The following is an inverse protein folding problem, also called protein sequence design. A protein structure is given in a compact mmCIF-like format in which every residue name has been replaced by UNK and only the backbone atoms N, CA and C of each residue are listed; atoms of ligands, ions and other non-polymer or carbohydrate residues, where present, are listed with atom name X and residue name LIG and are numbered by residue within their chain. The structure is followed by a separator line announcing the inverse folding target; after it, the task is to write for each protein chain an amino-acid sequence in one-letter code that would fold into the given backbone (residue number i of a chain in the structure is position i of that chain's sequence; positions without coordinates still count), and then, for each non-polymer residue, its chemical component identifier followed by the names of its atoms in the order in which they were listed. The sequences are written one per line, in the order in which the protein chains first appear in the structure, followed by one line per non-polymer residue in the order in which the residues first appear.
data_IF_079136166282
#
_entry.id   IF_079136166282
#
_cell.length_a   1.000
_cell.length_b   1.000
_cell.length_c   1.000
_cell.angle_alpha   90.00
_cell.angle_beta   90.00
_cell.angle_gamma   90.00
#
_symmetry.space_group_name_H-M   'P 1'
#
loop_
_entity.id
_entity.type
_entity.pdbx_description
1 polymer ?
#
# COMPACT_ATOMS: atom_id res chain seq x y z
N UNK A 1 11.45 -2.67 25.15
CA UNK A 1 9.68 -3.17 25.19
C UNK A 1 9.34 -4.44 24.14
N UNK A 2 8.63 -5.33 24.51
CA UNK A 2 8.11 -6.06 22.95
C UNK A 2 7.34 -5.34 22.82
N UNK A 3 6.78 -5.96 21.37
CA UNK A 3 5.69 -5.16 20.71
C UNK A 3 4.97 -6.27 19.69
N UNK A 4 3.78 -6.11 19.74
CA UNK A 4 2.86 -7.45 18.89
C UNK A 4 2.14 -6.48 18.26
N UNK A 5 2.38 -7.39 16.61
CA UNK A 5 0.82 -6.63 15.91
C UNK A 5 -0.18 -7.62 15.95
N UNK A 6 -1.10 -7.26 15.91
CA UNK A 6 -2.72 -7.95 16.07
C UNK A 6 -3.20 -8.32 15.23
N UNK A 7 -4.55 -9.52 14.61
CA UNK A 7 -5.14 -9.25 13.39
C UNK A 7 -5.59 -7.82 13.30
N UNK A 8 -5.87 -7.75 11.72
CA UNK A 8 -5.85 -6.26 11.09
C UNK A 8 -8.01 -6.57 11.30
N UNK A 9 -8.86 -5.46 11.30
CA UNK A 9 -9.93 -5.36 11.66
C UNK A 9 -10.77 -5.76 9.98
N UNK A 10 -11.22 -4.94 9.49
CA UNK A 10 -12.54 -5.36 8.54
C UNK A 10 -11.50 -5.36 7.19
N UNK A 11 -11.28 -6.58 6.66
CA UNK A 11 -9.98 -6.50 5.69
C UNK A 11 -11.36 -6.42 4.47
N UNK A 12 -12.52 -6.38 4.13
CA UNK A 12 -13.46 -5.96 3.25
C UNK A 12 -13.89 -4.73 2.43
N UNK A 13 -13.49 -3.65 3.83
CA UNK A 13 -13.03 -2.18 3.39
C UNK A 13 -11.70 -1.77 2.36
N UNK A 14 -11.13 -3.00 2.47
CA UNK A 14 -9.65 -2.76 1.20
C UNK A 14 -9.99 -3.64 0.09
N UNK A 15 -10.88 -3.77 -0.32
CA UNK A 15 -11.67 -4.90 -1.19
C UNK A 15 -11.11 -3.63 -2.93
N UNK A 16 -10.61 -4.42 -4.13
CA UNK A 16 -10.52 -5.49 -4.37
C UNK A 16 -9.37 -5.95 -3.55
N UNK A 17 -8.04 -5.15 -2.91
CA UNK A 17 -6.79 -6.39 -2.82
C UNK A 17 -6.86 -7.40 -1.38
N UNK A 18 -7.94 -7.08 -0.59
CA UNK A 18 -7.87 -8.16 -0.02
C UNK A 18 -8.96 -9.35 -0.08
N UNK A 19 -9.11 -9.08 -1.79
CA UNK A 19 -10.14 -10.46 -2.07
C UNK A 19 -9.22 -11.82 -2.22
N UNK A 20 -8.14 -11.46 -2.26
CA UNK A 20 -6.85 -12.55 -2.57
C UNK A 20 -6.11 -12.69 -1.81
N UNK A 21 -5.53 -11.82 -0.92
CA UNK A 21 -4.36 -11.67 -0.13
C UNK A 21 -4.87 -10.59 1.49
N UNK A 22 -4.56 -11.19 2.55
CA UNK A 22 -4.70 -10.72 3.81
C UNK A 22 -4.31 -8.93 3.67
N UNK A 23 -5.03 -8.34 4.64
CA UNK A 23 -3.81 -7.24 3.92
C UNK A 23 -2.25 -6.72 4.40
N UNK A 24 -2.25 -7.09 5.73
CA UNK A 24 -0.81 -7.45 6.07
C UNK A 24 0.38 -7.83 5.19
N UNK A 25 -0.53 -8.50 3.90
CA UNK A 25 0.13 -8.80 2.47
C UNK A 25 0.79 -8.26 1.38
N UNK A 26 -0.63 -7.16 2.11
CA UNK A 26 -0.45 -5.87 0.62
C UNK A 26 0.93 -4.71 0.48
N UNK A 27 1.61 -5.21 -0.68
CA UNK A 27 2.87 -4.39 -0.50
C UNK A 27 2.51 -2.70 -0.81
N UNK A 28 3.34 -1.91 0.06
CA UNK A 28 3.57 -0.94 -0.16
C UNK A 28 5.20 -0.61 0.14
N UNK A 29 5.68 0.29 -0.47
CA UNK A 29 7.14 0.89 -0.88
C UNK A 29 7.78 -0.65 -0.91
N UNK A 30 7.68 -1.66 -2.15
CA UNK A 30 8.35 -2.22 -2.29
C UNK A 30 8.28 -4.02 -1.23
N UNK A 31 7.74 -3.82 -0.63
CA UNK A 31 7.43 -4.86 0.84
C UNK A 31 6.00 -4.88 1.34
N UNK A 32 6.14 -6.59 2.17
CA UNK A 32 4.56 -6.37 2.07
C UNK A 32 4.15 -5.17 3.13
N UNK A 33 2.94 -4.83 3.60
CA UNK A 33 2.66 -4.13 4.54
C UNK A 33 3.17 -4.39 6.22
N UNK A 34 2.95 -5.52 6.89
CA UNK A 34 3.58 -6.43 7.49
C UNK A 34 4.99 -6.20 8.03
N UNK A 35 5.62 -6.20 6.92
CA UNK A 35 7.41 -5.91 7.17
C UNK A 35 7.57 -4.67 7.10
N UNK A 36 7.26 -3.83 6.62
CA UNK A 36 6.85 -2.26 7.06
C UNK A 36 7.00 -2.04 8.33
N UNK A 37 5.51 -2.60 8.83
CA UNK A 37 5.30 -2.14 10.48
C UNK A 37 6.49 -2.81 11.11
N UNK A 38 6.36 -4.20 11.25
CA UNK A 38 8.02 -4.96 11.68
C UNK A 38 9.40 -3.66 11.88
N UNK A 39 9.84 -3.58 10.64
CA UNK A 39 11.18 -2.52 10.34
C UNK A 39 10.86 -1.45 11.13
N UNK A 40 9.52 -0.65 11.29
CA UNK A 40 9.60 0.65 11.93
C UNK A 40 9.34 0.40 13.46
N UNK A 41 8.77 -0.58 14.10
CA UNK A 41 9.04 -0.82 15.59
C UNK A 41 10.29 -1.28 15.74
N UNK A 42 10.99 -2.06 15.33
CA UNK A 42 11.87 -2.63 14.87
C UNK A 42 13.20 -1.48 15.02
N UNK A 43 12.80 -0.22 14.13
CA UNK A 43 13.54 1.29 14.55
C UNK A 43 13.47 2.15 15.84
N UNK A 44 12.29 2.20 15.51
CA UNK A 44 11.91 2.57 17.34
C UNK A 44 12.69 1.96 18.44
N UNK A 45 13.35 0.50 18.32
CA UNK A 45 14.04 -0.01 19.06
C UNK A 45 13.37 -0.64 19.85
N UNK A 46 12.13 -1.46 19.29
CA UNK A 46 10.66 -1.95 19.91
C UNK A 46 11.63 -3.79 19.49
N UNK A 47 11.19 -4.86 20.05
CA UNK A 47 11.24 -6.34 19.88
C UNK A 47 9.80 -7.07 19.22
N UNK A 48 9.76 -7.09 17.72
CA UNK A 48 8.49 -7.66 17.84
C UNK A 48 8.58 -8.80 17.79
N UNK A 49 7.50 -9.46 18.50
CA UNK A 49 6.93 -10.92 19.10
C UNK A 49 6.17 -11.44 18.22
N UNK A 50 5.85 -12.12 17.51
CA UNK A 50 4.45 -13.33 17.34
C UNK A 50 3.78 -12.62 15.74
N UNK A 51 4.70 -12.24 15.22
CA UNK A 51 3.97 -11.90 13.67
C UNK A 51 4.72 -12.71 12.17
N UNK A 52 4.22 -14.30 12.82
CA UNK A 52 5.02 -15.35 11.63
C UNK A 52 4.14 -14.36 10.18
N UNK A 53 4.10 -14.16 9.24
CA UNK A 53 3.34 -13.66 8.20
C UNK A 53 3.57 -15.18 7.11
N UNK A 54 2.14 -15.54 6.89
CA UNK A 54 1.54 -16.49 6.15
C UNK A 54 1.26 -15.78 4.91
N UNK A 55 1.94 -15.63 4.15
CA UNK A 55 1.98 -14.70 2.73
C UNK A 55 1.08 -15.41 1.80
N UNK A 56 0.58 -16.81 2.27
CA UNK A 56 0.24 -17.55 0.57
C UNK A 56 -1.86 -17.87 1.78
N UNK A 57 -2.42 -17.43 2.40
CA UNK A 57 -3.61 -17.38 2.86
C UNK A 57 -4.25 -16.38 3.44
N UNK A 58 -5.22 -16.12 2.75
CA UNK A 58 -6.85 -15.72 3.73
C UNK A 58 -6.21 -15.64 5.25
N UNK A 59 -5.35 -16.82 5.81
CA UNK A 59 -5.06 -17.36 7.37
C UNK A 59 -5.02 -15.97 8.13
N UNK A 60 -6.02 -15.47 9.61
CA UNK A 60 -5.69 -14.93 10.29
C UNK A 60 -3.95 -15.12 10.67
N UNK A 61 -3.51 -14.18 10.98
CA UNK A 61 -2.00 -14.21 11.86
C UNK A 61 -2.36 -14.85 13.12
N UNK A 62 -2.16 -16.46 13.01
CA UNK A 62 -2.84 -17.31 13.87
C UNK A 62 -1.77 -17.17 15.52
N UNK A 63 -1.87 -16.11 15.61
CA UNK A 63 -1.01 -15.79 17.44
C UNK A 63 -1.45 -14.53 18.05
N UNK A 64 -3.09 -14.74 18.38
CA UNK A 64 -3.52 -14.03 19.72
C UNK A 64 -2.45 -14.39 20.82
N UNK A 65 -1.68 -13.31 21.29
CA UNK A 65 -0.90 -13.73 22.24
C UNK A 65 -1.16 -13.66 23.74
N UNK A 66 -0.85 -15.03 23.64
CA UNK A 66 -2.09 -15.34 25.38
C UNK A 66 -1.37 -14.58 26.34
N UNK A 67 -2.34 -13.80 27.46
CA UNK A 67 -2.01 -13.54 28.40
C UNK A 67 -0.99 -14.28 29.16
N UNK A 68 -0.63 -15.23 29.08
CA UNK A 68 1.09 -15.87 29.89
C UNK A 68 2.09 -15.54 29.02
N UNK A 69 1.77 -14.98 27.64
CA UNK A 69 3.19 -14.40 27.20
C UNK A 69 4.08 -13.59 27.14
N UNK A 70 3.76 -12.18 28.13
CA UNK A 70 3.83 -10.83 28.70
C UNK A 70 4.81 -10.68 29.57
N UNK A 71 4.74 -12.33 30.59
CA UNK A 71 5.97 -12.09 31.49
C UNK A 71 5.91 -11.25 32.63
N UNK A 72 4.50 -10.62 32.62
CA UNK A 72 4.46 -9.71 33.36
C UNK A 72 4.92 -8.26 32.98
N UNK A 73 5.26 -7.97 32.21
CA UNK A 73 6.19 -6.75 31.58
C UNK A 73 5.63 -5.95 30.56
N UNK A 74 5.17 -4.78 30.24
CA UNK A 74 4.66 -3.88 29.85
C UNK A 74 5.11 -3.89 27.96
N UNK A 75 4.20 -4.57 27.38
CA UNK A 75 4.36 -4.07 26.16
C UNK A 75 3.31 -3.42 25.42
N UNK A 76 4.20 -3.32 24.03
CA UNK A 76 3.16 -2.68 22.98
C UNK A 76 2.54 -3.53 22.17
N UNK A 77 1.23 -2.61 21.53
CA UNK A 77 0.55 -3.92 21.08
C UNK A 77 -0.72 -2.74 19.82
N UNK A 78 -0.34 -3.69 18.64
CA UNK A 78 -0.59 -2.29 17.52
C UNK A 78 -1.63 -3.34 16.85
N UNK A 79 -2.96 -3.13 16.31
CA UNK A 79 -4.06 -3.57 15.26
C UNK A 79 -3.10 -3.47 13.67
N UNK A 80 -3.16 -4.62 13.30
CA UNK A 80 -2.25 -4.86 11.70
C UNK A 80 -2.93 -3.99 10.63
N UNK A 81 -3.84 -3.09 11.35
CA UNK A 81 -4.70 -2.07 10.29
C UNK A 81 -4.31 -0.98 10.56
N UNK A 82 -3.03 -0.58 11.69
CA UNK A 82 -2.79 0.74 12.04
C UNK A 82 -0.95 0.83 11.23
N UNK A 83 -1.17 2.10 11.17
CA UNK A 83 0.44 2.59 10.90
C UNK A 83 0.62 3.55 11.64
N UNK A 84 1.79 3.73 11.98
CA UNK A 84 1.96 4.72 13.41
C UNK A 84 3.69 5.19 12.89
N UNK A 85 3.34 6.80 13.16
CA UNK A 85 4.82 7.35 13.21
C UNK A 85 5.85 6.99 13.74
N UNK A 86 6.83 7.70 13.45
CA UNK A 86 8.62 7.29 14.13
C UNK A 86 7.71 8.09 15.66
N UNK A 87 7.63 9.25 15.58
CA UNK A 87 7.50 10.62 16.45
C UNK A 87 6.23 9.67 17.71
N UNK A 88 5.04 8.86 17.24
CA UNK A 88 3.83 8.21 17.61
C UNK A 88 4.43 7.04 18.17
N UNK A 89 5.64 6.32 17.73
CA UNK A 89 6.42 4.94 18.37
C UNK A 89 7.57 5.42 19.68
N UNK A 90 7.96 6.79 19.59
CA UNK A 90 8.88 7.04 20.60
C UNK A 90 7.94 7.60 21.88
N UNK A 91 6.77 8.39 21.35
CA UNK A 91 6.19 8.61 22.69
C UNK A 91 5.32 7.61 23.70
N UNK A 92 4.67 6.50 22.45
CA UNK A 92 4.50 5.22 23.81
C UNK A 92 5.34 4.23 23.93
N UNK A 93 6.53 4.36 23.65
CA UNK A 93 7.71 3.55 24.39
C UNK A 93 8.41 4.80 25.49
N UNK A 94 8.34 5.48 25.64
CA UNK A 94 8.39 6.66 26.87
C UNK A 94 7.62 6.74 27.72
N UNK A 95 6.62 5.80 27.30
CA UNK A 95 5.56 5.55 28.63
C UNK A 95 5.90 4.38 29.79
N UNK A 96 6.24 4.83 31.06
CA UNK A 96 6.20 3.79 31.68
C UNK A 96 4.85 3.41 31.99
N UNK A 97 3.59 3.44 31.95
CA UNK A 97 2.48 2.85 32.36
C UNK A 97 1.60 2.54 31.33
N UNK A 98 0.47 2.20 31.43
CA UNK A 98 -0.43 2.00 30.44
C UNK A 98 -1.05 3.52 29.46
N UNK A 99 -0.53 3.03 28.62
CA UNK A 99 -1.05 3.89 27.87
C UNK A 99 -1.78 4.03 26.32
N UNK A 100 -2.91 4.28 25.81
CA UNK A 100 -3.28 4.42 24.66
C UNK A 100 -3.13 5.39 23.80
N UNK A 101 -2.42 4.98 22.56
CA UNK A 101 -2.96 6.36 20.96
C UNK A 101 -3.65 6.42 20.29
N UNK A 102 -4.91 7.89 20.36
CA UNK A 102 -6.32 7.64 19.60
C UNK A 102 -5.14 8.76 18.54
N UNK A 103 -6.45 8.33 17.37
CA UNK A 103 -6.81 8.91 15.93
C UNK A 103 -7.44 10.45 16.69
N UNK A 104 -7.34 11.19 15.43
CA UNK A 104 -7.98 12.27 15.23
C UNK A 104 -9.68 12.43 16.12
N UNK A 105 -10.24 10.70 15.54
CA UNK A 105 -11.77 10.81 16.11
C UNK A 105 -11.85 9.50 17.06
N UNK A 106 -10.87 9.58 18.07
CA UNK A 106 -10.73 8.94 19.29
C UNK A 106 -10.54 7.35 18.92
N UNK A 107 -10.62 6.71 18.15
CA UNK A 107 -10.11 5.38 17.46
C UNK A 107 -8.91 5.12 18.54
N UNK A 108 -8.24 4.06 18.58
CA UNK A 108 -7.52 3.28 18.96
C UNK A 108 -6.40 2.71 18.30
N UNK A 109 -5.51 3.19 18.12
CA UNK A 109 -4.78 3.41 16.76
C UNK A 109 -3.47 2.33 17.42
N UNK A 110 -2.48 2.24 18.67
CA UNK A 110 -2.01 1.04 19.71
C UNK A 110 -2.29 1.21 21.34
N UNK A 111 -1.53 0.55 21.94
CA UNK A 111 -1.57 0.87 23.38
C UNK A 111 -0.38 0.29 24.00
N UNK A 112 0.03 0.57 25.00
CA UNK A 112 1.07 -0.07 25.60
C UNK A 112 0.03 -0.63 27.41
N UNK A 113 0.92 -1.60 27.67
CA UNK A 113 0.19 -2.93 28.56
C UNK A 113 0.39 -3.92 28.99
N UNK A 114 -0.29 -4.70 29.65
CA UNK A 114 0.22 -6.49 30.22
C UNK A 114 -1.22 -7.25 29.49
N UNK A 115 -1.55 -6.59 28.80
CA UNK A 115 -2.36 -7.32 27.76
C UNK A 115 -2.68 -6.79 26.83
N UNK A 116 -3.36 -8.04 25.74
CA UNK A 116 -4.01 -7.88 24.32
C UNK A 116 -4.82 -6.91 23.87
N UNK A 117 -5.46 -6.81 25.09
CA UNK A 117 -6.88 -6.04 24.86
C UNK A 117 -6.39 -4.44 25.58
N UNK A 118 -7.09 -3.42 24.60
CA UNK A 118 -6.48 -2.23 25.97
C UNK A 118 -7.38 -2.16 27.00
N UNK A 119 -6.73 -1.55 28.30
CA UNK A 119 -7.40 -1.59 29.60
C UNK A 119 -8.44 -0.20 29.56
N UNK A 120 -9.72 -0.50 30.16
CA UNK A 120 -10.92 -0.22 30.49
C UNK A 120 -10.92 0.41 31.36
N UNK A 121 -10.05 0.93 32.23
CA UNK A 121 -9.79 1.58 33.62
C UNK A 121 -9.55 2.78 33.07
N UNK A 122 -10.71 3.72 32.79
CA UNK A 122 -10.72 5.40 33.00
C UNK A 122 -9.45 5.75 33.62
N UNK A 123 -9.24 5.74 35.17
CA UNK A 123 -8.29 6.32 36.06
C UNK A 123 -6.64 6.02 36.17
N UNK A 124 -6.18 5.21 34.98
CA UNK A 124 -4.79 4.75 34.94
C UNK A 124 -4.12 4.96 34.07
N UNK A 125 -5.49 5.16 32.88
CA UNK A 125 -4.83 5.24 31.33
C UNK A 125 -4.30 6.13 30.89
N UNK A 126 -2.92 6.66 30.19
CA UNK A 126 -2.82 7.38 29.98
C UNK A 126 -3.37 7.64 28.30
N UNK A 127 -3.76 8.96 27.63
CA UNK A 127 -4.04 9.12 26.72
C UNK A 127 -2.82 9.99 25.68
N UNK A 128 -2.38 9.43 24.73
CA UNK A 128 -2.07 9.89 23.78
C UNK A 128 -2.40 10.42 22.63
N UNK A 129 -2.55 11.76 21.61
CA UNK A 129 -3.03 12.19 20.61
C UNK A 129 -1.87 11.47 19.33
N UNK A 130 -2.40 10.84 18.34
CA UNK A 130 -1.52 10.88 17.57
C UNK A 130 -1.39 12.03 16.76
N UNK A 131 -0.06 11.86 15.75
CA UNK A 131 -0.06 12.94 14.88
C UNK A 131 -0.52 12.69 13.23
N UNK A 132 -0.40 13.24 12.88
CA UNK A 132 -0.70 13.23 11.20
C UNK A 132 -0.66 11.80 10.55
N UNK A 133 0.28 11.67 10.67
CA UNK A 133 1.49 10.27 9.90
C UNK A 133 1.03 8.96 10.68
N UNK A 134 0.25 9.26 11.96
CA UNK A 134 -0.23 7.82 12.83
C UNK A 134 -1.95 7.56 12.07
N UNK A 135 -2.51 6.77 11.47
CA UNK A 135 -3.60 6.57 11.07
C UNK A 135 -3.84 5.11 10.84
N UNK A 136 -5.67 5.12 10.81
CA UNK A 136 -6.18 3.73 10.68
C UNK A 136 -6.21 3.48 8.86
N UNK A 137 -5.69 2.42 8.57
CA UNK A 137 -5.90 2.10 6.85
C UNK A 137 -7.09 0.74 6.57
N UNK A 138 -8.32 1.84 7.15
CA UNK A 138 -9.63 1.24 6.60
C UNK A 138 -9.53 1.61 5.07
N UNK A 139 -9.39 1.95 4.19
CA UNK A 139 -9.39 1.55 3.08
C UNK A 139 -8.02 1.84 1.75
N UNK A 140 -8.63 1.32 0.52
CA UNK A 140 -6.98 1.04 -0.14
C UNK A 140 -6.66 2.20 -0.83
N UNK A 141 -6.93 3.58 -0.04
CA UNK A 141 -6.10 4.65 -0.82
C UNK A 141 -5.34 4.53 0.36
N UNK A 142 -5.97 3.94 1.45
CA UNK A 142 -4.99 4.47 2.74
C UNK A 142 -2.96 3.59 2.79
N UNK A 143 -3.42 2.85 1.81
CA UNK A 143 -2.18 2.29 1.77
C UNK A 143 -1.19 2.72 0.46
N UNK A 144 -1.84 3.87 -0.27
CA UNK A 144 -1.34 4.58 -1.38
C UNK A 144 -0.56 5.90 0.02
N UNK A 145 -1.48 6.37 1.27
CA UNK A 145 -0.85 7.32 2.09
C UNK A 145 0.60 6.53 2.79
N UNK A 146 0.52 5.20 2.86
CA UNK A 146 1.76 4.28 3.77
C UNK A 146 3.16 4.99 2.77
N UNK A 147 2.73 4.05 1.78
CA UNK A 147 3.46 4.28 0.56
C UNK A 147 4.13 5.83 0.79
N UNK A 148 3.44 6.84 0.26
CA UNK A 148 4.12 7.89 0.04
C UNK A 148 5.09 8.44 1.11
N UNK A 149 4.37 7.91 2.48
CA UNK A 149 4.83 8.55 3.62
C UNK A 149 6.66 7.36 3.16
N UNK A 150 6.30 6.29 3.10
CA UNK A 150 7.64 5.73 3.13
C UNK A 150 8.81 5.88 2.28
N UNK A 151 8.37 6.28 0.90
CA UNK A 151 8.87 6.99 -0.58
C UNK A 151 9.52 8.04 0.06
N UNK A 152 8.97 8.66 0.42
CA UNK A 152 9.35 10.48 1.45
C UNK A 152 10.58 9.69 1.98
N UNK A 153 11.30 9.05 2.51
CA UNK A 153 11.71 8.70 4.09
C UNK A 153 13.13 8.28 2.86
N UNK A 154 13.05 7.36 1.50
CA UNK A 154 13.83 6.84 0.87
C UNK A 154 14.87 8.04 0.62
N UNK A 155 16.13 7.90 0.84
CA UNK A 155 17.86 8.65 0.56
C UNK A 155 18.41 8.27 -0.10
N UNK A 156 18.69 6.82 -0.28
CA UNK A 156 19.70 6.31 -0.86
C UNK A 156 19.31 5.03 -2.07
N UNK A 157 20.27 5.53 -3.44
CA UNK A 157 20.00 4.86 -5.03
C UNK A 157 20.75 2.99 -3.64
N UNK A 158 19.79 2.28 -4.46
CA UNK A 158 20.57 0.72 -4.55
C UNK A 158 20.21 0.24 -6.06
N UNK A 159 21.24 -0.30 -6.61
CA UNK A 159 20.99 -0.33 -7.93
C UNK A 159 21.92 -1.56 -7.55
N UNK A 160 21.17 -2.86 -8.53
CA UNK A 160 21.14 -4.31 -8.41
C UNK A 160 21.14 -5.05 -9.51
N UNK A 161 20.13 -4.16 -10.52
CA UNK A 161 20.16 -4.33 -11.85
C UNK A 161 21.03 -3.13 -12.92
N UNK A 162 20.69 -3.72 -14.22
CA UNK A 162 20.95 -2.89 -15.03
C UNK A 162 20.59 -1.86 -15.30
N UNK A 163 21.34 -0.30 -15.65
CA UNK A 163 20.57 1.17 -15.89
C UNK A 163 21.19 1.53 -17.26
N UNK A 164 20.97 1.38 -18.49
CA UNK A 164 21.21 2.28 -19.99
C UNK A 164 21.74 3.40 -19.25
N UNK A 165 22.97 3.56 -19.85
CA UNK A 165 23.68 5.26 -20.42
C UNK A 165 22.63 6.20 -20.76
N UNK A 166 21.71 5.88 -21.62
CA UNK A 166 20.68 6.74 -22.59
C UNK A 166 19.00 6.66 -21.30
N UNK A 167 18.90 6.48 -19.92
CA UNK A 167 17.88 6.62 -19.36
C UNK A 167 18.83 7.47 -18.28
N UNK A 168 17.59 8.52 -17.68
CA UNK A 168 17.81 8.91 -16.83
C UNK A 168 17.22 9.22 -15.47
N UNK A 169 17.77 9.20 -14.33
CA UNK A 169 17.12 9.55 -13.29
C UNK A 169 17.52 10.36 -12.26
N UNK A 170 16.62 11.56 -11.86
CA UNK A 170 16.09 12.06 -10.91
C UNK A 170 15.27 11.72 -10.06
N UNK A 171 16.40 11.25 -8.96
CA UNK A 171 15.91 11.10 -7.33
C UNK A 171 16.28 9.53 -7.04
N UNK A 172 15.61 8.85 -5.60
CA UNK A 172 16.32 7.92 -5.65
C UNK A 172 15.73 6.84 -6.05
N UNK A 173 16.44 5.56 -6.89
CA UNK A 173 16.38 4.40 -7.55
C UNK A 173 16.60 3.38 -6.57
N UNK A 174 16.11 2.26 -6.29
CA UNK A 174 16.23 0.78 -6.00
C UNK A 174 15.67 0.12 -6.83
N UNK A 175 16.71 -0.82 -7.62
CA UNK A 175 16.53 -1.46 -8.84
C UNK A 175 16.70 -2.87 -8.29
N UNK A 176 16.15 -3.86 -8.19
CA UNK A 176 16.50 -5.69 -8.06
C UNK A 176 16.93 -5.92 -9.12
N UNK A 177 17.61 -7.34 -8.38
CA UNK A 177 18.55 -7.86 -9.54
C UNK A 177 17.67 -8.45 -10.33
N UNK A 178 18.57 -8.45 -11.69
CA UNK A 178 17.99 -8.99 -13.26
C UNK A 178 16.60 -8.09 -13.97
N UNK A 179 16.61 -6.61 -12.90
CA UNK A 179 16.01 -5.89 -13.58
C UNK A 179 16.63 -4.69 -14.54
N UNK A 180 16.55 -4.51 -15.84
CA UNK A 180 16.82 -3.55 -17.26
C UNK A 180 16.24 -2.45 -17.17
N UNK A 181 16.37 -1.42 -16.82
CA UNK A 181 16.01 0.14 -17.65
C UNK A 181 16.33 0.13 -18.78
N UNK A 182 15.74 0.23 -20.30
CA UNK A 182 15.91 0.84 -21.03
C UNK A 182 16.67 1.96 -21.44
N UNK A 183 16.98 2.32 -22.96
CA UNK A 183 17.02 3.19 -23.31
C UNK A 183 16.11 4.48 -23.72
N UNK A 184 16.12 5.52 -23.29
CA UNK A 184 14.84 7.01 -23.06
C UNK A 184 14.39 7.01 -22.43
N UNK A 185 14.62 5.95 -21.22
CA UNK A 185 13.69 5.96 -20.09
C UNK A 185 14.05 7.23 -19.00
N UNK A 186 12.65 7.66 -18.27
CA UNK A 186 13.05 8.63 -17.82
C UNK A 186 12.68 8.88 -16.22
N UNK A 187 12.87 8.70 -15.28
CA UNK A 187 12.40 8.43 -13.99
C UNK A 187 12.77 9.41 -12.98
N UNK A 188 11.51 10.31 -12.29
CA UNK A 188 11.72 11.60 -11.91
C UNK A 188 11.31 11.10 -9.88
N UNK A 189 11.95 11.56 -8.95
CA UNK A 189 11.39 11.74 -7.88
C UNK A 189 11.71 10.20 -7.43
N UNK A 190 11.29 9.44 -5.97
CA UNK A 190 11.89 7.87 -5.64
C UNK A 190 11.03 6.73 -6.14
N UNK A 191 11.69 6.09 -6.64
CA UNK A 191 11.26 5.22 -7.61
C UNK A 191 11.80 3.69 -6.79
N UNK A 192 10.71 2.53 -6.20
CA UNK A 192 11.53 1.44 -6.10
C UNK A 192 10.78 0.06 -7.49
N UNK A 193 11.76 -0.62 -7.78
CA UNK A 193 11.81 -1.62 -9.07
C UNK A 193 12.25 -2.92 -8.30
N UNK A 194 11.22 -3.71 -8.32
CA UNK A 194 11.69 -5.52 -8.02
C UNK A 194 12.44 -6.02 -9.01
N UNK A 195 12.59 -7.53 -8.64
CA UNK A 195 13.22 -7.97 -9.68
C UNK A 195 12.76 -8.62 -10.69
N UNK A 196 13.92 -8.91 -12.35
CA UNK A 196 13.56 -9.55 -13.60
C UNK A 196 12.37 -8.39 -14.09
N UNK A 197 12.39 -7.34 -13.85
CA UNK A 197 11.74 -6.23 -14.61
C UNK A 197 12.49 -5.43 -15.46
N UNK A 198 11.39 -5.52 -16.64
CA UNK A 198 11.88 -4.94 -18.41
C UNK A 198 11.02 -3.33 -18.19
N UNK A 199 11.81 -2.65 -18.10
CA UNK A 199 11.72 -1.30 -18.24
C UNK A 199 12.46 -0.66 -19.14
N UNK A 200 10.82 -0.06 -19.78
CA UNK A 200 10.91 0.79 -21.12
C UNK A 200 11.38 0.11 -22.76
N UNK A 201 11.08 0.63 -23.33
CA UNK A 201 12.00 1.77 -23.98
C UNK A 201 11.33 3.03 -23.77
N UNK A 202 11.65 4.46 -23.58
CA UNK A 202 10.83 5.46 -24.01
C UNK A 202 9.64 5.34 -22.53
N UNK A 203 9.87 5.56 -21.78
CA UNK A 203 8.78 5.44 -20.53
C UNK A 203 8.61 6.35 -19.68
N UNK A 204 8.08 6.74 -19.15
CA UNK A 204 7.77 7.71 -17.84
C UNK A 204 7.97 7.45 -16.66
N UNK A 205 8.66 7.39 -15.32
CA UNK A 205 7.95 6.86 -13.94
C UNK A 205 8.39 8.06 -13.23
N UNK A 206 7.86 8.51 -12.18
CA UNK A 206 7.54 9.60 -11.70
C UNK A 206 6.68 9.48 -10.23
N UNK A 207 7.17 10.45 -9.17
CA UNK A 207 6.32 10.16 -7.65
C UNK A 207 7.17 9.60 -7.33
N UNK A 208 6.29 9.05 -5.88
CA UNK A 208 6.09 7.86 -5.37
C UNK A 208 5.95 6.50 -5.98
N UNK A 209 6.67 5.97 -6.81
CA UNK A 209 6.11 4.88 -7.77
C UNK A 209 6.57 3.60 -7.14
N UNK A 210 6.39 2.49 -6.92
CA UNK A 210 6.85 0.51 -6.45
C UNK A 210 6.13 -0.11 -7.47
N UNK A 211 7.37 -0.81 -8.11
CA UNK A 211 7.21 -1.77 -9.48
C UNK A 211 7.35 -3.05 -8.57
N UNK A 212 6.65 -3.91 -8.60
CA UNK A 212 6.99 -5.41 -7.68
C UNK A 212 7.57 -6.20 -8.48
N UNK A 213 7.92 -7.52 -8.14
CA UNK A 213 9.07 -8.15 -9.57
C UNK A 213 8.26 -8.73 -10.87
N UNK A 214 9.02 -8.73 -12.07
CA UNK A 214 9.01 -9.82 -13.15
C UNK A 214 8.09 -9.03 -13.52
N UNK A 215 7.57 -7.53 -13.36
CA UNK A 215 6.61 -6.67 -14.41
C UNK A 215 7.62 -6.19 -15.60
N UNK A 216 6.65 -5.73 -16.77
CA UNK A 216 6.72 -5.24 -18.01
C UNK A 216 6.18 -3.62 -17.38
N UNK A 217 7.08 -2.70 -18.14
CA UNK A 217 6.83 -1.39 -18.36
C UNK A 217 7.27 -1.09 -19.59
N UNK A 218 6.45 -0.81 -20.79
CA UNK A 218 6.82 -1.10 -21.99
C UNK A 218 6.81 0.80 -22.32
N UNK A 219 6.75 0.88 -23.66
CA UNK A 219 6.93 2.27 -24.76
C UNK A 219 5.96 2.97 -24.30
N UNK A 220 6.33 4.25 -23.92
CA UNK A 220 5.24 5.16 -23.87
C UNK A 220 4.23 5.04 -23.12
N UNK A 221 4.79 4.10 -22.04
CA UNK A 221 3.93 3.84 -20.83
C UNK A 221 4.28 5.27 -19.72
N UNK A 222 2.96 5.72 -18.69
CA UNK A 222 3.81 6.90 -18.06
C UNK A 222 2.54 5.94 -16.74
N UNK A 223 4.09 6.29 -15.53
CA UNK A 223 3.36 5.51 -14.18
C UNK A 223 3.82 7.02 -13.38
N UNK A 224 2.83 6.86 -12.61
CA UNK A 224 2.44 8.23 -11.16
C UNK A 224 2.35 7.98 -10.33
N UNK A 225 2.95 8.01 -9.35
CA UNK A 225 2.21 7.92 -7.54
C UNK A 225 1.82 6.59 -7.56
N UNK A 226 2.43 5.70 -7.79
CA UNK A 226 1.21 4.11 -7.76
C UNK A 226 2.06 3.02 -7.60
N UNK A 227 1.68 2.14 -6.64
CA UNK A 227 1.77 0.90 -6.42
C UNK A 227 1.58 -0.54 -7.57
N UNK A 228 2.49 -0.85 -8.95
CA UNK A 228 1.95 -2.07 -9.32
C UNK A 228 2.35 -3.62 -8.60
N UNK A 229 2.01 -4.32 -8.15
CA UNK A 229 2.17 -5.41 -7.63
C UNK A 229 2.95 -6.27 -8.62
N UNK A 230 3.83 -7.61 -8.17
CA UNK A 230 3.98 -8.34 -9.25
C UNK A 230 3.45 -8.72 -10.24
N UNK A 231 4.32 -9.58 -11.56
CA UNK A 231 3.85 -9.62 -13.05
C UNK A 231 2.79 -8.22 -13.34
N UNK A 232 2.74 -7.63 -13.14
CA UNK A 232 2.08 -6.42 -13.58
C UNK A 232 2.46 -5.77 -15.16
N UNK A 233 1.69 -6.36 -16.46
CA UNK A 233 2.07 -5.79 -17.57
C UNK A 233 1.91 -4.94 -18.54
N UNK A 234 2.09 -3.53 -17.96
CA UNK A 234 2.00 -2.43 -18.82
C UNK A 234 3.41 -2.31 -20.46
N UNK A 235 2.84 -2.50 -21.33
CA UNK A 235 3.21 -2.52 -22.79
C UNK A 235 3.67 -1.85 -23.45
N UNK A 236 1.87 -1.09 -23.44
CA UNK A 236 1.96 -0.23 -24.48
C UNK A 236 1.66 1.22 -24.25
N UNK A 237 1.62 2.51 -24.30
CA UNK A 237 0.90 3.51 -24.69
C UNK A 237 -0.50 3.63 -23.69
N UNK A 238 0.25 3.65 -22.37
CA UNK A 238 -0.45 3.67 -21.33
C UNK A 238 -0.46 4.48 -20.18
N UNK A 239 -1.40 5.51 -19.25
CA UNK A 239 -1.33 5.70 -18.37
C UNK A 239 -1.16 5.50 -16.90
N UNK A 240 -1.14 5.20 -15.99
CA UNK A 240 -0.99 4.77 -15.00
C UNK A 240 -0.67 6.11 -13.40
N UNK A 241 -2.17 6.61 -12.71
CA UNK A 241 -1.52 7.59 -11.98
C UNK A 241 -2.31 7.20 -10.46
N UNK A 242 -2.00 7.64 -9.93
CA UNK A 242 -2.15 7.38 -8.53
C UNK A 242 -3.01 6.63 -7.90
N UNK A 243 -2.58 4.86 -8.22
CA UNK A 243 -3.29 3.85 -8.52
C UNK A 243 -2.46 2.78 -7.80
N UNK A 244 -3.45 1.58 -7.82
CA UNK A 244 -2.95 0.16 -7.20
C UNK A 244 -3.35 -0.52 -8.22
N UNK A 245 -2.06 -1.08 -8.16
CA UNK A 245 -2.48 -2.64 -9.39
C UNK A 245 -1.95 -4.01 -9.19
N UNK A 246 -3.08 -4.72 -8.97
CA UNK A 246 -3.01 -6.00 -8.48
C UNK A 246 -2.10 -7.07 -9.00
N UNK A 247 -2.06 -8.04 -8.83
CA UNK A 247 -0.44 -9.28 -9.46
C UNK A 247 -1.04 -9.66 -10.19
N UNK A 248 -0.63 -10.03 -11.11
CA UNK A 248 -0.66 -10.60 -12.92
C UNK A 248 -1.62 -9.79 -13.60
N UNK A 249 -1.99 -8.46 -13.14
CA UNK A 249 -2.74 -7.63 -14.37
C UNK A 249 -1.88 -7.20 -15.28
N UNK A 250 -2.74 -7.11 -16.61
CA UNK A 250 -1.97 -6.90 -17.93
C UNK A 250 -3.08 -5.88 -18.45
N UNK A 251 -2.71 -4.53 -18.44
CA UNK A 251 -3.08 -3.79 -19.61
C UNK A 251 -2.96 -3.66 -21.09
N UNK A 252 -3.87 -3.75 -21.53
CA UNK A 252 -4.15 -4.22 -23.19
C UNK A 252 -3.30 -2.56 -23.63
N UNK A 253 -2.80 -1.92 -24.54
CA UNK A 253 -2.49 -0.66 -25.02
C UNK A 253 -3.38 0.34 -25.18
N UNK A 254 -2.86 1.48 -24.53
CA UNK A 254 -3.95 2.86 -24.63
C UNK A 254 -5.04 2.92 -23.49
N UNK A 255 -4.76 1.56 -22.56
CA UNK A 255 -5.40 1.55 -21.09
C UNK A 255 -4.99 2.95 -20.49
N UNK A 256 -5.97 3.76 -19.87
CA UNK A 256 -5.66 5.31 -19.24
C UNK A 256 -6.34 4.70 -17.38
N UNK A 257 -5.85 5.49 -16.52
CA UNK A 257 -6.10 5.77 -15.41
C UNK A 257 -6.60 7.11 -15.22
N UNK A 258 -7.64 7.63 -15.41
CA UNK A 258 -7.91 9.37 -14.96
C UNK A 258 -7.81 9.14 -13.31
N UNK A 259 -7.12 10.29 -13.00
CA UNK A 259 -6.84 10.34 -11.55
C UNK A 259 -6.97 12.20 -11.33
N UNK A 260 -7.91 13.02 -11.92
CA UNK A 260 -8.47 13.93 -11.76
C UNK A 260 -9.40 14.74 -11.88
N UNK A 261 -10.19 14.67 -11.23
CA UNK A 261 -11.68 15.99 -11.18
C UNK A 261 -11.78 16.89 -11.96
N UNK A 262 -12.73 17.39 -12.93
CA UNK A 262 -12.81 18.44 -13.24
C UNK A 262 -13.23 20.03 -12.26
N UNK A 263 -14.02 19.49 -11.33
CA UNK A 263 -14.45 20.05 -10.40
C UNK A 263 -13.54 20.48 -9.21
N UNK A 264 -12.68 19.91 -9.41
CA UNK A 264 -11.50 19.97 -8.33
C UNK A 264 -11.70 19.79 -7.33
N UNK A 265 -12.64 18.93 -6.74
CA UNK A 265 -12.98 18.10 -5.29
C UNK A 265 -11.98 17.07 -5.60
N UNK A 266 -12.04 16.74 -4.10
CA UNK A 266 -11.55 15.28 -3.85
C UNK A 266 -12.42 14.05 -4.91
N UNK A 267 -11.81 12.83 -4.52
CA UNK A 267 -12.39 11.64 -5.18
C UNK A 267 -13.38 11.07 -4.72
N UNK A 268 -14.46 10.40 -4.29
CA UNK A 268 -15.03 9.50 -3.98
C UNK A 268 -15.09 7.90 -4.42
N UNK A 269 -14.82 7.15 -3.67
CA UNK A 269 -14.69 5.76 -4.02
C UNK A 269 -15.74 4.86 -3.27
N UNK A 270 -16.81 3.91 -4.30
CA UNK A 270 -17.70 3.12 -3.24
C UNK A 270 -17.12 1.79 -2.64
N UNK A 271 -17.53 2.01 -1.31
CA UNK A 271 -17.27 1.18 -0.17
C UNK A 271 -18.71 0.71 0.60
N UNK A 272 -18.88 -0.60 0.51
CA UNK A 272 -20.01 -1.38 1.22
C UNK A 272 -21.64 -0.97 0.46
N UNK A 273 -21.11 0.01 -0.25
CA UNK A 273 -22.41 0.28 -1.14
C UNK A 273 -22.97 2.26 -0.66
N UNK A 274 -21.87 2.54 -0.47
CA UNK A 274 -21.72 4.07 -0.24
C UNK A 274 -20.57 4.66 -0.56
N UNK A 275 -20.82 5.64 -1.49
CA UNK A 275 -19.31 6.61 -1.80
C UNK A 275 -18.89 7.39 -0.64
N UNK A 276 -17.99 6.93 -0.37
CA UNK A 276 -17.35 7.40 0.78
C UNK A 276 -15.75 8.55 0.28
N UNK A 277 -15.39 10.02 0.86
CA UNK A 277 -14.64 10.94 0.86
C UNK A 277 -13.35 9.95 1.06
N UNK A 278 -12.44 10.37 -0.13
CA UNK A 278 -10.57 9.63 0.26
C UNK A 278 -9.90 10.61 0.36
N UNK A 279 -10.26 11.94 0.82
CA UNK A 279 -9.38 12.84 0.95
C UNK A 279 -8.60 13.51 0.15
N UNK A 280 -8.47 12.49 -1.20
CA UNK A 280 -7.76 12.82 -2.36
C UNK A 280 -8.02 13.33 -3.64
N UNK A 281 -7.12 14.20 -3.75
CA UNK A 281 -7.63 15.28 -4.92
C UNK A 281 -7.03 14.55 -6.24
N UNK A 282 -5.97 13.92 -5.90
CA UNK A 282 -5.39 12.71 -7.30
C UNK A 282 -5.63 11.71 -7.01
N UNK A 283 -6.55 10.58 -7.09
CA UNK A 283 -6.68 9.49 -6.99
C UNK A 283 -7.26 8.55 -8.59
N UNK A 284 -6.41 7.80 -9.01
CA UNK A 284 -6.81 6.57 -9.99
C UNK A 284 -7.48 5.22 -10.06
N UNK A 285 -7.11 4.38 -10.03
CA UNK A 285 -7.52 3.26 -9.68
C UNK A 285 -7.33 2.10 -8.58
N UNK A 286 -8.48 1.61 -8.15
CA UNK A 286 -7.64 -0.18 -7.44
C UNK A 286 -8.24 -0.99 -8.02
N UNK A 287 -7.01 -1.64 -8.67
CA UNK A 287 -7.19 -3.18 -9.51
C UNK A 287 -6.65 -4.09 -8.68
N UNK A 288 -7.88 -5.47 -8.57
CA UNK A 288 -7.65 -6.28 -8.01
C UNK A 288 -5.99 -7.07 -9.54
N UNK A 289 -6.34 -8.62 -8.85
CA UNK A 289 -5.02 -9.79 -9.34
C UNK A 289 -5.60 -10.31 -10.42
N UNK A 290 -4.94 -10.40 -11.12
CA UNK A 290 -5.19 -11.24 -12.69
C UNK A 290 -6.23 -10.31 -13.48
N UNK A 291 -6.75 -9.18 -13.60
CA UNK A 291 -7.35 -7.83 -14.68
C UNK A 291 -6.91 -7.95 -15.96
N UNK A 292 -7.64 -8.53 -16.79
CA UNK A 292 -6.90 -8.09 -18.43
C UNK A 292 -8.14 -6.82 -18.84
N UNK A 293 -7.46 -5.61 -19.33
CA UNK A 293 -7.85 -4.69 -19.94
C UNK A 293 -8.01 -4.83 -21.39
N UNK A 294 -8.99 -4.65 -21.83
CA UNK A 294 -9.04 -4.46 -23.43
C UNK A 294 -8.16 -2.98 -24.07
N UNK A 295 -7.99 -3.35 -24.96
CA UNK A 295 -6.92 -1.99 -25.49
C UNK A 295 -8.03 -0.49 -25.41
N UNK A 296 -7.32 0.23 -25.35
CA UNK A 296 -8.40 2.08 -25.37
C UNK A 296 -8.67 1.76 -24.05
N UNK A 297 -9.10 1.02 -22.63
CA UNK A 297 -9.93 0.62 -21.27
C UNK A 297 -9.53 2.58 -21.19
N UNK A 298 -10.74 3.30 -20.91
CA UNK A 298 -10.51 4.16 -19.84
C UNK A 298 -11.43 3.83 -18.74
N UNK A 299 -10.30 4.15 -17.42
CA UNK A 299 -10.86 4.39 -16.20
C UNK A 299 -11.29 5.43 -15.53
N UNK A 300 -12.44 5.51 -14.85
CA UNK A 300 -12.63 6.51 -14.47
C UNK A 300 -12.28 6.75 -12.81
N UNK A 301 -11.91 7.97 -12.28
CA UNK A 301 -11.07 7.84 -10.72
C UNK A 301 -12.18 7.59 -9.98
N UNK A 302 -11.26 6.75 -8.81
CA UNK A 302 -11.83 6.27 -7.51
C UNK A 302 -12.70 5.20 -8.20
N UNK A 303 -12.51 4.02 -9.29
CA UNK A 303 -13.00 3.22 -10.09
C UNK A 303 -12.36 2.06 -9.43
N UNK A 304 -12.81 0.73 -8.83
CA UNK A 304 -12.18 0.08 -8.31
C UNK A 304 -13.01 -1.53 -9.51
N UNK A 305 -11.62 -2.50 -10.35
CA UNK A 305 -11.86 -3.98 -10.92
C UNK A 305 -11.18 -5.11 -9.77
N UNK A 306 -12.62 -5.62 -9.33
CA UNK A 306 -12.15 -6.65 -9.05
C UNK A 306 -11.24 -7.77 -9.78
N UNK A 307 -10.74 -8.93 -8.69
CA UNK A 307 -9.81 -9.88 -9.54
C UNK A 307 -10.64 -10.65 -10.72
N UNK A 308 -9.73 -10.93 -11.72
CA UNK A 308 -10.02 -11.80 -12.40
C UNK A 308 -10.87 -11.29 -13.73
N UNK A 309 -11.93 -9.95 -13.59
CA UNK A 309 -12.15 -8.71 -14.63
C UNK A 309 -11.58 -8.70 -15.33
N UNK A 310 -12.36 -8.75 -16.63
CA UNK A 310 -11.53 -7.76 -18.06
C UNK A 310 -12.72 -6.93 -18.69
N UNK A 311 -12.01 -6.38 -19.33
CA UNK A 311 -12.78 -4.79 -19.94
C UNK A 311 -12.78 -5.70 -21.71
N UNK A 312 -14.03 -5.03 -22.19
CA UNK A 312 -13.72 -4.87 -23.52
C UNK A 312 -12.77 -3.57 -24.16
N UNK A 313 -12.70 -4.10 -25.56
CA UNK A 313 -11.64 -2.71 -26.30
C UNK A 313 -12.38 -1.51 -26.57
N UNK A 314 -12.05 -0.47 -26.26
CA UNK A 314 -12.56 0.83 -25.72
C UNK A 314 -13.77 1.21 -24.65
N UNK A 315 -13.86 0.12 -23.82
CA UNK A 315 -14.74 0.56 -22.53
C UNK A 315 -14.28 1.56 -21.75
N UNK A 316 -15.16 2.30 -21.04
CA UNK A 316 -15.12 2.89 -20.10
C UNK A 316 -15.48 2.70 -18.79
N UNK A 317 -15.06 2.43 -18.16
CA UNK A 317 -15.00 2.03 -17.09
C UNK A 317 -15.55 2.75 -15.87
N UNK A 318 -16.67 3.10 -15.69
CA UNK A 318 -17.63 4.31 -15.25
C UNK A 318 -17.70 4.30 -13.76
N UNK A 319 -18.06 2.53 -13.13
CA UNK A 319 -18.85 2.23 -12.05
C UNK A 319 -17.47 1.19 -11.77
N UNK A 320 -17.96 0.75 -10.62
CA UNK A 320 -16.95 -0.61 -10.09
C UNK A 320 -17.05 -1.84 -10.57
N UNK A 321 -16.11 -2.64 -11.46
CA UNK A 321 -16.22 -3.98 -12.19
C UNK A 321 -16.02 -4.73 -10.98
N UNK A 322 -17.51 -5.77 -10.61
CA UNK A 322 -17.49 -6.80 -9.62
C UNK A 322 -17.67 -8.12 -10.75
N UNK A 323 -17.57 -8.63 -9.65
CA UNK A 323 -18.07 -10.35 -10.51
C UNK A 323 -19.63 -10.65 -10.82
N UNK A 324 -19.50 -11.00 -12.22
CA UNK A 324 -21.40 -11.09 -11.87
C UNK A 324 -21.70 -9.61 -12.53
N UNK A 325 -21.38 -8.87 -12.83
CA UNK A 325 -21.81 -7.18 -13.97
C UNK A 325 -21.54 -7.42 -14.96
N UNK A 326 -20.83 -8.30 -15.79
CA UNK A 326 -20.27 -8.38 -17.34
C UNK A 326 -21.51 -8.88 -17.90
N UNK A 327 -22.29 -7.56 -18.05
CA UNK A 327 -23.57 -7.67 -19.00
C UNK A 327 -23.13 -7.32 -20.71
#
# INVERSE_FOLDING_TARGET
MKAFILDAGSPERCHPLTCTRALAACPVAGRPLIEQQKARLAAAGLEVCGAESNTQSNARLNAQPSAASAGGETCLYMPGDSWLSAESLLALRQMDVSAVLLDADGHVLAWTGLRAEPSTDAGHLHRLSADADSFHILYPWDLLRVHEILMGELRESKILGEVSDRAVVEGCLVLGEGSRILPGVYIEGNVIIGRNCKIGPNCYIRGATAIGDNCHVGQAVEIKNSILMNRVMMCHLSYCGDSIVGEGTNFGAGTITANFRHDGKPHRSMVGGELVDTGRLKFGAIIGDDVHTGIHTGIYPGRKIWPHQSTRPGEAVRQDLKPGNNA
#
